data_IF_737806962669
#
_entry.id   IF_737806962669
#
_cell.length_a   1.000
_cell.length_b   1.000
_cell.length_c   1.000
_cell.angle_alpha   90.00
_cell.angle_beta   90.00
_cell.angle_gamma   90.00
#
_symmetry.space_group_name_H-M   'P 1'
#
loop_
_entity.id
_entity.type
_entity.pdbx_description
1 polymer ?
#
# COMPACT_ATOMS: atom_id res chain seq x y z
N UNK A 1 2.13 -51.50 53.81
CA UNK A 1 3.06 -50.67 54.02
C UNK A 1 3.89 -50.46 52.74
N UNK A 2 3.21 -49.87 51.67
CA UNK A 2 4.07 -50.19 50.08
C UNK A 2 4.62 -49.17 50.19
N UNK A 3 6.20 -48.66 49.59
CA UNK A 3 6.91 -47.58 49.05
C UNK A 3 6.76 -48.01 47.38
N UNK A 4 6.79 -46.68 46.29
CA UNK A 4 6.61 -46.64 44.93
C UNK A 4 8.30 -46.38 44.74
N UNK A 5 9.04 -46.89 44.51
CA UNK A 5 10.24 -46.57 43.77
C UNK A 5 9.91 -45.67 42.98
N UNK A 6 10.71 -44.41 42.38
CA UNK A 6 10.64 -43.52 41.14
C UNK A 6 11.85 -44.03 40.51
N UNK A 7 11.84 -44.13 39.31
CA UNK A 7 13.10 -44.21 38.40
C UNK A 7 12.80 -43.24 37.58
N UNK A 8 14.16 -42.21 37.78
CA UNK A 8 14.01 -41.58 37.23
C UNK A 8 15.02 -42.10 35.58
N UNK A 9 14.45 -41.49 34.70
CA UNK A 9 14.97 -41.71 33.21
C UNK A 9 15.91 -40.33 32.64
N UNK A 10 17.30 -40.42 32.50
CA UNK A 10 18.01 -39.27 32.25
C UNK A 10 17.80 -39.17 31.12
N UNK A 11 17.16 -38.67 30.24
CA UNK A 11 17.70 -38.24 28.50
C UNK A 11 18.57 -37.48 28.86
N UNK A 12 19.89 -37.77 27.74
CA UNK A 12 20.87 -36.71 27.67
C UNK A 12 20.36 -36.20 26.09
N UNK A 13 19.85 -34.71 26.04
CA UNK A 13 19.76 -34.11 25.07
C UNK A 13 21.31 -33.36 24.56
N UNK A 14 21.37 -34.10 23.13
CA UNK A 14 22.87 -33.90 22.49
C UNK A 14 22.41 -32.77 21.64
N UNK A 15 23.33 -31.93 22.32
CA UNK A 15 23.20 -30.57 21.76
C UNK A 15 23.62 -30.33 19.99
N UNK A 16 23.04 -31.06 18.86
CA UNK A 16 24.02 -31.08 17.62
C UNK A 16 24.32 -29.33 17.12
N UNK A 17 24.91 -29.22 16.96
CA UNK A 17 25.54 -27.31 16.29
C UNK A 17 24.73 -27.66 14.70
N UNK A 18 23.79 -26.41 14.85
CA UNK A 18 23.39 -26.26 13.39
C UNK A 18 24.22 -25.93 12.24
N UNK A 19 24.96 -26.67 11.49
CA UNK A 19 25.75 -26.27 10.12
C UNK A 19 24.75 -25.96 9.68
N UNK A 20 25.43 -24.60 9.42
CA UNK A 20 24.39 -23.43 7.87
C UNK A 20 24.93 -24.19 6.93
N UNK A 21 23.18 -24.29 6.46
CA UNK A 21 23.32 -24.61 5.15
C UNK A 21 22.32 -23.15 4.60
N UNK A 22 23.04 -22.22 3.85
CA UNK A 22 22.78 -21.00 3.03
C UNK A 22 21.86 -21.95 2.15
N UNK A 23 20.51 -21.65 2.43
CA UNK A 23 19.50 -22.05 1.46
C UNK A 23 18.55 -20.71 1.47
N UNK A 24 18.77 -20.20 0.02
CA UNK A 24 18.00 -19.09 -0.67
C UNK A 24 17.01 -20.01 -0.77
N UNK A 25 15.92 -20.79 0.00
CA UNK A 25 14.68 -21.26 -0.73
C UNK A 25 13.71 -19.83 -1.21
N UNK A 26 13.46 -19.82 -2.80
CA UNK A 26 12.38 -19.09 -2.99
C UNK A 26 10.74 -19.25 -1.77
N UNK A 27 10.41 -18.23 -1.55
CA UNK A 27 8.92 -18.71 -0.29
C UNK A 27 8.31 -19.33 -0.74
N UNK A 28 7.77 -20.38 -0.77
CA UNK A 28 6.47 -21.21 -0.71
C UNK A 28 5.36 -20.17 -0.81
N UNK A 29 4.08 -20.98 -1.67
CA UNK A 29 2.86 -19.85 -1.93
C UNK A 29 2.21 -19.35 -0.37
N UNK A 30 2.64 -20.38 0.60
CA UNK A 30 1.89 -20.46 1.99
C UNK A 30 3.25 -19.44 2.79
N UNK A 31 3.93 -19.04 2.81
CA UNK A 31 5.07 -18.42 2.73
C UNK A 31 4.78 -17.29 2.61
N UNK A 32 4.14 -16.61 1.43
CA UNK A 32 4.05 -15.18 1.10
C UNK A 32 2.67 -14.53 1.96
N UNK A 33 1.63 -15.51 1.68
CA UNK A 33 0.44 -15.37 2.55
C UNK A 33 0.86 -14.82 4.07
N UNK A 34 1.39 -16.13 4.78
CA UNK A 34 2.43 -15.72 6.14
C UNK A 34 2.71 -14.40 5.89
N UNK A 35 3.63 -13.73 4.93
CA UNK A 35 4.62 -12.78 4.99
C UNK A 35 3.66 -11.23 4.82
N UNK A 36 2.38 -11.57 3.98
CA UNK A 36 1.32 -10.39 3.67
C UNK A 36 0.52 -10.26 5.43
N UNK A 37 0.43 -11.22 5.91
CA UNK A 37 0.11 -11.17 7.34
C UNK A 37 1.01 -10.35 8.43
N UNK A 38 2.08 -10.98 7.81
CA UNK A 38 3.03 -10.39 8.71
C UNK A 38 3.14 -8.46 8.36
N UNK A 39 3.26 -8.33 7.22
CA UNK A 39 3.70 -6.93 6.59
C UNK A 39 2.41 -5.78 7.53
N UNK A 40 1.01 -6.70 7.52
CA UNK A 40 -0.47 -5.99 8.15
C UNK A 40 -0.34 -6.15 9.43
N UNK A 41 0.59 -6.84 10.16
CA UNK A 41 0.52 -6.63 11.29
C UNK A 41 0.86 -5.56 12.19
N UNK A 42 0.41 -4.91 13.52
CA UNK A 42 1.20 -3.82 14.37
C UNK A 42 2.48 -4.18 14.45
N UNK A 43 3.42 -3.04 14.14
CA UNK A 43 4.85 -2.76 14.94
C UNK A 43 4.86 -1.89 15.91
N UNK A 44 4.93 -2.64 16.87
CA UNK A 44 5.58 -1.99 18.34
C UNK A 44 7.09 -0.85 18.31
N UNK A 45 7.64 -1.09 17.27
CA UNK A 45 9.02 -0.09 17.12
C UNK A 45 8.55 1.07 16.29
N UNK A 46 7.18 1.36 15.82
CA UNK A 46 6.74 2.63 15.35
C UNK A 46 6.33 3.34 16.27
N UNK A 47 6.33 4.98 16.35
CA UNK A 47 5.17 5.49 17.38
C UNK A 47 4.17 5.62 17.19
N UNK A 48 3.55 5.58 18.50
CA UNK A 48 2.04 5.40 18.23
C UNK A 48 1.21 7.19 17.67
N UNK A 49 1.73 8.08 18.20
CA UNK A 49 1.22 9.45 17.81
C UNK A 49 1.13 9.74 16.50
N UNK A 50 0.65 10.51 15.91
CA UNK A 50 0.63 11.50 14.41
C UNK A 50 1.64 12.12 14.46
N UNK A 51 2.45 12.21 13.52
CA UNK A 51 3.42 12.93 13.36
C UNK A 51 3.10 14.16 13.15
N UNK A 52 3.89 15.65 13.89
CA UNK A 52 3.12 16.86 13.38
C UNK A 52 2.82 17.37 12.06
N UNK A 53 3.49 17.04 11.09
CA UNK A 53 3.02 17.78 9.46
C UNK A 53 1.77 17.16 8.73
N UNK A 54 1.95 15.75 9.45
CA UNK A 54 0.53 15.07 9.29
C UNK A 54 -0.72 15.52 9.79
N UNK A 55 -0.55 15.98 11.41
CA UNK A 55 -1.69 16.33 12.53
C UNK A 55 -2.12 17.86 11.73
N UNK A 56 -1.24 18.52 11.59
CA UNK A 56 -1.24 19.70 10.79
C UNK A 56 -2.15 19.55 9.64
N UNK A 57 -1.91 18.85 8.82
CA UNK A 57 -2.31 18.70 6.84
C UNK A 57 -3.90 18.03 7.57
N UNK A 58 -3.77 17.37 8.67
CA UNK A 58 -5.44 16.28 9.10
C UNK A 58 -6.35 17.93 9.26
N UNK A 59 -5.87 18.54 10.23
CA UNK A 59 -6.27 19.76 10.31
C UNK A 59 -6.94 20.34 9.54
N UNK A 60 -5.84 21.11 8.51
CA UNK A 60 -6.19 21.48 7.38
C UNK A 60 -7.60 21.10 6.32
N UNK A 61 -7.47 19.61 5.89
CA UNK A 61 -8.16 18.55 5.66
C UNK A 61 -9.71 19.09 6.11
N UNK A 62 -9.73 18.59 7.76
CA UNK A 62 -10.94 19.11 8.28
C UNK A 62 -11.45 20.19 8.14
N UNK A 63 -10.80 21.58 8.54
CA UNK A 63 -11.47 22.71 8.02
C UNK A 63 -11.86 22.82 6.35
N UNK A 64 -11.22 22.35 5.54
CA UNK A 64 -12.03 22.51 3.74
C UNK A 64 -13.00 21.24 3.88
N UNK A 65 -13.15 20.50 4.89
CA UNK A 65 -14.67 19.48 4.81
C UNK A 65 -14.36 18.34 3.66
N UNK A 66 -12.68 17.92 3.57
CA UNK A 66 -12.09 16.67 2.94
C UNK A 66 -12.04 15.96 3.79
N UNK A 67 -12.16 14.66 3.38
CA UNK A 67 -12.26 12.99 4.23
C UNK A 67 -11.14 12.81 4.25
N UNK A 68 -10.20 12.06 4.74
CA UNK A 68 -8.69 11.27 4.55
C UNK A 68 -8.91 9.67 6.07
N UNK A 69 -8.28 8.87 5.00
CA UNK A 69 -8.22 7.58 6.07
C UNK A 69 -8.39 8.14 7.51
N UNK A 70 -8.48 6.89 8.30
CA UNK A 70 -8.50 7.02 10.13
C UNK A 70 -7.12 7.15 9.99
N UNK A 71 -6.41 7.55 11.45
CA UNK A 71 -5.45 7.61 12.05
C UNK A 71 -4.76 6.22 12.21
N UNK A 72 -5.71 5.38 12.39
CA UNK A 72 -5.45 3.70 12.77
C UNK A 72 -5.03 3.15 11.26
N UNK A 73 -5.67 3.31 10.33
CA UNK A 73 -4.98 2.93 8.95
C UNK A 73 -3.83 3.60 8.30
N UNK A 74 -4.07 5.01 8.72
CA UNK A 74 -2.40 5.68 8.53
C UNK A 74 -1.07 5.00 9.15
N UNK A 75 -1.35 4.97 10.53
CA UNK A 75 -0.41 4.04 11.57
C UNK A 75 -0.11 2.27 10.91
N UNK A 76 -1.69 1.52 10.80
CA UNK A 76 -1.13 0.07 10.45
C UNK A 76 -0.29 0.20 8.77
N UNK A 77 -0.60 1.36 7.76
CA UNK A 77 0.02 1.60 6.84
C UNK A 77 1.77 1.59 6.47
N UNK A 78 1.60 2.59 7.41
CA UNK A 78 2.97 3.19 8.13
C UNK A 78 3.78 2.00 8.38
N UNK A 79 3.28 1.32 9.37
CA UNK A 79 4.08 -0.35 9.76
C UNK A 79 4.29 -1.10 8.60
N UNK A 80 3.28 -1.40 7.88
CA UNK A 80 3.64 -2.23 7.17
C UNK A 80 4.53 -1.56 5.96
N UNK A 81 4.90 -0.37 5.54
CA UNK A 81 5.79 0.20 4.74
C UNK A 81 7.20 0.03 5.76
N UNK A 82 7.30 -0.23 6.57
CA UNK A 82 8.33 -0.01 7.97
C UNK A 82 9.15 -1.14 7.93
N UNK A 83 8.12 -2.79 7.48
CA UNK A 83 8.72 -3.76 7.90
C UNK A 83 9.06 -4.08 5.83
N UNK A 84 7.78 -3.55 5.06
CA UNK A 84 8.54 -3.95 3.64
C UNK A 84 9.74 -3.93 3.45
N UNK A 85 10.04 -2.17 3.99
CA UNK A 85 11.32 -1.23 3.21
C UNK A 85 10.92 -1.24 1.94
N UNK A 86 10.20 -0.77 1.24
CA UNK A 86 10.37 -0.40 -0.56
C UNK A 86 11.31 0.55 -1.09
N UNK A 87 12.03 0.09 -2.05
CA UNK A 87 12.85 0.93 -2.71
C UNK A 87 12.49 1.97 -3.37
N UNK A 88 11.09 1.68 -4.81
CA UNK A 88 10.31 2.30 -5.01
C UNK A 88 8.82 2.68 -4.38
N UNK A 89 8.30 3.54 -4.65
CA UNK A 89 6.72 3.52 -4.19
C UNK A 89 5.73 4.81 -5.01
N UNK A 90 4.39 4.60 -5.41
CA UNK A 90 3.82 4.87 -5.99
C UNK A 90 2.36 5.50 -5.19
N UNK A 91 2.28 6.61 -5.08
CA UNK A 91 1.45 6.89 -4.64
C UNK A 91 -0.13 8.06 -5.14
N UNK A 92 -0.95 6.67 -5.12
CA UNK A 92 -2.49 7.77 -6.36
C UNK A 92 -2.84 8.44 -5.63
N UNK A 93 -3.80 9.41 -5.55
CA UNK A 93 -4.34 10.50 -4.99
C UNK A 93 -3.95 10.66 -3.84
N UNK A 94 -2.70 11.81 -3.79
CA UNK A 94 -2.30 11.91 -2.45
C UNK A 94 -2.88 13.00 -2.01
N UNK A 95 -3.85 13.79 -2.65
CA UNK A 95 -4.78 14.96 -2.07
C UNK A 95 -3.46 15.98 -1.65
N UNK A 96 -3.60 16.78 -0.73
CA UNK A 96 -2.76 17.85 0.29
C UNK A 96 -1.69 17.01 1.33
N UNK A 97 -1.69 15.59 0.90
CA UNK A 97 -0.26 14.69 1.19
C UNK A 97 -0.41 14.77 2.90
N UNK A 98 -1.63 14.04 3.68
CA UNK A 98 -1.38 14.36 4.61
C UNK A 98 -1.05 12.72 4.97
N UNK A 99 -1.43 11.62 4.28
CA UNK A 99 -0.89 10.05 4.05
C UNK A 99 0.68 10.56 3.63
N UNK A 100 1.51 11.19 2.71
CA UNK A 100 2.26 11.43 2.15
C UNK A 100 3.22 11.45 3.61
N UNK A 101 2.58 12.64 4.24
CA UNK A 101 3.38 12.93 5.79
C UNK A 101 3.84 12.07 6.43
N UNK A 102 2.98 10.94 6.72
CA UNK A 102 3.05 10.06 7.54
C UNK A 102 4.18 9.34 6.97
N UNK A 103 4.69 8.81 5.84
CA UNK A 103 5.56 8.16 4.83
C UNK A 103 7.18 8.61 4.63
N UNK A 104 7.17 10.25 4.77
CA UNK A 104 8.23 11.00 4.66
C UNK A 104 8.57 11.54 5.70
N UNK A 105 7.45 11.13 7.07
CA UNK A 105 8.23 11.55 8.78
C UNK A 105 8.63 9.76 9.13
N UNK A 106 8.48 8.44 8.61
CA UNK A 106 8.69 7.68 8.58
C UNK A 106 10.56 7.64 7.64
N UNK A 107 10.84 7.90 6.39
CA UNK A 107 11.87 7.55 6.19
C UNK A 107 12.99 8.59 6.25
N UNK A 108 12.60 9.77 6.65
CA UNK A 108 13.08 10.70 7.66
C UNK A 108 13.77 9.84 9.04
N UNK A 109 12.99 9.73 9.74
CA UNK A 109 13.13 9.27 11.04
C UNK A 109 13.78 8.07 11.16
N UNK A 110 14.23 6.98 9.44
CA UNK A 110 14.96 5.81 9.81
C UNK A 110 16.12 6.14 8.37
N UNK A 111 16.32 7.58 8.15
CA UNK A 111 17.44 8.09 7.57
C UNK A 111 17.25 7.31 6.32
N UNK A 112 16.47 7.42 5.88
CA UNK A 112 16.47 6.57 4.61
C UNK A 112 16.19 7.21 3.39
N UNK A 113 16.45 6.94 2.15
CA UNK A 113 16.01 7.96 1.06
C UNK A 113 15.59 6.61 -0.11
N UNK A 114 14.56 6.98 -0.72
CA UNK A 114 13.58 5.97 -1.81
C UNK A 114 14.75 5.79 -3.05
N UNK A 115 14.79 4.82 -3.96
CA UNK A 115 15.13 5.39 -5.18
C UNK A 115 14.29 6.03 -6.04
N UNK A 116 12.96 6.00 -5.42
CA UNK A 116 11.74 6.75 -5.88
C UNK A 116 10.48 6.71 -5.38
N UNK A 117 9.86 7.85 -5.06
CA UNK A 117 8.69 7.64 -4.78
C UNK A 117 8.03 9.34 -5.58
N UNK A 118 7.12 8.29 -6.08
CA UNK A 118 5.55 9.22 -7.19
C UNK A 118 4.89 9.08 -6.43
N UNK A 119 3.46 10.83 -6.31
CA UNK A 119 2.88 11.34 -5.87
C UNK A 119 2.18 11.66 -6.84
N UNK A 120 0.56 11.17 -7.04
CA UNK A 120 -0.32 11.44 -8.48
C UNK A 120 -1.15 12.16 -7.67
N UNK A 121 -1.45 13.19 -8.03
CA UNK A 121 -2.57 13.64 -7.81
C UNK A 121 -3.59 14.66 -8.94
N UNK A 122 -4.78 14.49 -9.20
CA UNK A 122 -5.59 15.39 -10.05
C UNK A 122 -5.71 17.18 -10.05
N UNK A 123 -5.41 17.29 -8.83
CA UNK A 123 -5.68 18.53 -8.38
C UNK A 123 -4.41 19.53 -8.87
N UNK A 124 -4.30 20.11 -9.95
CA UNK A 124 -2.79 20.91 -10.01
C UNK A 124 -2.30 22.06 -8.78
N UNK A 125 -3.66 22.24 -8.08
CA UNK A 125 -3.85 23.20 -6.75
C UNK A 125 -3.16 22.68 -5.70
N UNK A 126 -3.74 21.38 -5.53
CA UNK A 126 -2.61 20.20 -4.87
C UNK A 126 -1.71 19.98 -5.03
N UNK A 127 -1.52 19.53 -5.86
CA UNK A 127 0.16 19.28 -6.43
C UNK A 127 0.95 20.36 -6.39
N UNK A 128 0.78 21.60 -6.08
CA UNK A 128 1.88 22.59 -5.56
C UNK A 128 2.02 22.71 -4.18
N UNK A 129 0.64 21.91 -3.42
CA UNK A 129 1.05 22.03 -2.07
C UNK A 129 2.05 20.59 -1.24
N UNK A 130 1.79 19.56 -2.60
CA UNK A 130 2.76 18.27 -2.52
C UNK A 130 4.20 18.65 -2.44
N UNK A 131 4.10 19.48 -3.44
CA UNK A 131 5.61 19.95 -3.53
C UNK A 131 5.99 20.51 -3.05
N UNK A 132 5.77 21.63 -2.26
CA UNK A 132 6.14 22.45 -0.66
C UNK A 132 6.22 21.25 0.76
N UNK A 133 5.15 20.38 0.19
CA UNK A 133 5.42 19.23 1.27
C UNK A 133 6.62 18.09 1.39
N UNK A 134 7.31 18.16 0.03
CA UNK A 134 8.11 17.48 -0.61
C UNK A 134 9.35 18.00 -0.43
N UNK A 135 9.50 19.39 -0.74
CA UNK A 135 10.77 20.53 -0.02
C UNK A 135 10.78 20.56 0.92
N UNK A 136 9.70 20.67 2.35
CA UNK A 136 9.80 20.56 3.68
C UNK A 136 10.58 19.90 4.22
N UNK A 137 10.54 18.30 3.58
CA UNK A 137 11.36 17.05 3.77
C UNK A 137 13.03 16.75 3.35
N UNK A 138 12.86 18.08 2.05
CA UNK A 138 14.37 17.76 1.61
C UNK A 138 14.24 16.36 0.73
N UNK A 139 12.90 16.10 0.23
CA UNK A 139 13.07 14.82 -0.26
C UNK A 139 13.02 14.73 -2.02
N UNK A 140 13.24 16.18 -2.63
CA UNK A 140 13.22 16.20 -3.88
C UNK A 140 14.04 15.48 -4.81
N UNK A 141 14.97 15.00 -4.35
CA UNK A 141 15.93 14.44 -5.02
C UNK A 141 15.20 13.02 -4.97
N UNK A 142 14.88 12.71 -4.57
CA UNK A 142 14.18 10.91 -4.91
C UNK A 142 12.61 11.48 -4.69
N UNK A 143 11.92 12.24 -4.54
CA UNK A 143 10.73 12.13 -4.74
C UNK A 143 10.14 13.36 -5.70
N UNK A 144 9.12 13.07 -6.28
CA UNK A 144 8.31 14.12 -7.23
C UNK A 144 6.41 13.75 -7.65
N UNK A 145 6.20 14.80 -7.74
CA UNK A 145 4.78 15.12 -8.21
C UNK A 145 4.37 15.31 -9.39
N UNK A 146 3.15 14.03 -9.74
CA UNK A 146 2.53 13.88 -11.15
C UNK A 146 1.42 14.46 -10.96
N UNK A 147 1.23 15.59 -11.65
CA UNK A 147 -0.43 15.98 -11.74
C UNK A 147 -1.12 15.37 -12.84
N UNK A 148 -2.45 15.02 -13.09
CA UNK A 148 -2.97 14.15 -13.97
C UNK A 148 -3.77 13.29 -13.54
N UNK A 149 -4.87 12.80 -14.11
CA UNK A 149 -5.57 12.38 -14.01
C UNK A 149 -5.42 10.81 -13.98
N UNK A 150 -5.24 9.99 -13.00
CA UNK A 150 -4.91 8.57 -12.38
C UNK A 150 -4.85 7.66 -13.41
N UNK A 151 -6.23 7.38 -14.37
CA UNK A 151 -6.33 5.99 -15.30
C UNK A 151 -6.06 6.80 -16.50
N UNK A 152 -5.78 8.24 -16.69
CA UNK A 152 -4.88 8.65 -18.47
C UNK A 152 -3.94 8.70 -18.34
N UNK A 153 -2.96 8.74 -16.98
CA UNK A 153 -1.50 8.38 -16.99
C UNK A 153 -1.02 7.06 -16.77
N UNK A 154 -2.09 6.11 -16.52
CA UNK A 154 -1.74 4.77 -16.44
C UNK A 154 -1.84 4.38 -18.08
N UNK A 155 -2.89 4.92 -18.63
CA UNK A 155 -2.47 4.81 -19.93
C UNK A 155 -2.04 5.14 -21.06
N UNK A 156 -1.20 6.48 -20.72
CA UNK A 156 -0.11 6.92 -21.24
C UNK A 156 0.77 6.20 -21.19
N UNK A 157 1.01 5.52 -20.11
CA UNK A 157 2.42 4.73 -19.17
C UNK A 157 2.33 3.77 -20.03
N UNK A 158 1.83 2.96 -20.65
CA UNK A 158 1.02 1.58 -21.75
C UNK A 158 1.72 1.98 -22.91
N UNK A 159 1.05 3.30 -23.41
CA UNK A 159 0.98 3.47 -24.98
C UNK A 159 2.91 4.16 -25.05
N UNK A 160 3.01 4.68 -23.85
CA UNK A 160 4.46 4.59 -24.00
C UNK A 160 5.13 3.76 -24.21
N UNK A 161 5.37 2.17 -22.98
CA UNK A 161 5.64 1.17 -22.93
C UNK A 161 5.94 0.00 -24.03
N UNK A 162 4.79 1.05 -24.93
CA UNK A 162 4.45 -0.37 -26.13
C UNK A 162 5.45 0.63 -27.26
N UNK A 163 5.32 1.84 -27.13
CA UNK A 163 6.19 2.38 -28.48
C UNK A 163 7.72 2.31 -27.95
N UNK A 164 8.20 2.46 -26.54
CA UNK A 164 9.65 2.10 -26.25
C UNK A 164 9.72 1.04 -26.41
N UNK A 165 9.36 -0.01 -26.91
CA UNK A 165 9.57 -1.32 -27.11
C UNK A 165 10.08 -1.29 -28.61
N UNK A 166 9.64 -0.79 -29.45
CA UNK A 166 9.97 -0.38 -30.71
C UNK A 166 10.57 1.04 -31.21
N UNK A 167 10.76 1.64 -30.55
CA UNK A 167 11.80 2.65 -30.84
C UNK A 167 12.16 3.64 -28.98
N UNK A 168 13.65 3.10 -29.20
CA UNK A 168 14.12 3.69 -27.91
C UNK A 168 14.50 5.23 -27.65
N UNK A 169 14.00 6.38 -28.60
CA UNK A 169 14.11 7.58 -28.52
C UNK A 169 12.97 8.13 -27.84
N UNK A 170 11.51 7.43 -27.16
CA UNK A 170 11.17 8.30 -26.87
C UNK A 170 10.85 8.94 -25.39
N UNK A 171 9.97 10.09 -25.31
CA UNK A 171 10.21 10.36 -23.67
C UNK A 171 9.98 9.87 -22.74
N UNK A 172 11.08 10.09 -21.36
CA UNK A 172 9.99 9.26 -20.53
C UNK A 172 8.66 8.48 -19.92
N UNK A 173 8.16 8.05 -19.22
CA UNK A 173 6.75 7.80 -18.71
C UNK A 173 6.96 9.01 -17.46
N UNK A 174 5.80 9.43 -16.41
CA UNK A 174 6.22 10.29 -16.05
C UNK A 174 5.75 9.72 -14.37
N UNK A 175 5.38 8.27 -14.74
CA UNK A 175 5.30 7.14 -13.84
C UNK A 175 6.55 5.90 -13.87
N UNK A 176 6.57 5.46 -13.56
CA UNK A 176 7.75 3.95 -13.02
C UNK A 176 6.97 2.83 -13.63
N UNK A 177 7.43 1.57 -14.13
CA UNK A 177 6.94 0.59 -14.79
C UNK A 177 6.86 0.05 -14.18
N UNK A 178 7.37 -0.26 -12.74
CA UNK A 178 7.47 -1.20 -11.40
C UNK A 178 8.07 -0.43 -10.22
N UNK A 179 6.85 -1.01 -9.31
CA UNK A 179 6.89 -0.28 -7.63
C UNK A 179 6.72 -1.41 -6.90
N UNK A 180 7.25 -1.13 -5.57
CA UNK A 180 7.91 -1.81 -4.84
C UNK A 180 6.57 -1.90 -3.67
N UNK A 181 6.01 -0.36 -3.30
CA UNK A 181 4.81 -0.62 -3.15
C UNK A 181 4.03 0.45 -3.46
N UNK A 182 2.56 0.51 -3.87
CA UNK A 182 1.31 1.06 -4.18
C UNK A 182 0.88 1.43 -3.10
N UNK A 183 0.48 2.76 -3.22
CA UNK A 183 -0.84 3.15 -2.23
C UNK A 183 -1.86 3.82 -2.93
N UNK A 184 -3.08 3.13 -3.12
CA UNK A 184 -4.12 3.75 -3.74
C UNK A 184 -5.18 4.35 -2.95
N UNK A 185 -5.43 5.99 -2.80
CA UNK A 185 -7.18 6.43 -2.65
C UNK A 185 -7.61 7.13 -3.35
N UNK A 186 -9.00 7.06 -3.67
CA UNK A 186 -9.81 7.41 -4.94
C UNK A 186 -11.16 7.84 -4.27
N UNK A 187 -11.97 8.02 -4.84
CA UNK A 187 -13.47 7.79 -4.77
C UNK A 187 -13.92 6.08 -4.52
N UNK A 188 -14.77 5.78 -3.73
CA UNK A 188 -15.41 3.81 -3.29
C UNK A 188 -16.18 3.48 -4.91
N UNK A 189 -16.76 4.49 -5.45
CA UNK A 189 -17.39 4.01 -6.96
C UNK A 189 -15.93 2.97 -7.98
N UNK A 190 -14.55 4.23 -7.95
CA UNK A 190 -14.09 4.11 -8.83
C UNK A 190 -12.42 3.28 -8.33
N UNK A 191 -12.57 2.86 -7.32
CA UNK A 191 -11.42 1.86 -6.51
C UNK A 191 -11.18 1.03 -6.89
N UNK A 192 -12.26 -0.24 -7.34
CA UNK A 192 -11.62 -1.41 -8.05
C UNK A 192 -11.26 -1.12 -9.06
N UNK A 193 -11.49 0.07 -10.12
CA UNK A 193 -11.24 -0.05 -11.20
C UNK A 193 -9.77 0.83 -11.27
N UNK A 194 -9.45 1.80 -10.36
CA UNK A 194 -7.69 1.87 -9.54
C UNK A 194 -6.84 0.94 -9.50
N UNK A 195 -7.99 -0.08 -8.53
CA UNK A 195 -6.75 -1.06 -8.64
C UNK A 195 -6.25 -1.78 -9.44
N UNK A 196 -7.60 -2.55 -10.01
CA UNK A 196 -7.26 -3.17 -11.25
C UNK A 196 -6.26 -2.68 -12.20
N UNK A 197 -6.41 -1.29 -12.87
CA UNK A 197 -5.47 -0.82 -13.73
C UNK A 197 -4.07 -0.67 -13.15
N UNK A 198 -3.88 -0.20 -11.84
CA UNK A 198 -2.04 -0.39 -11.05
C UNK A 198 -2.05 -1.35 -10.75
N UNK A 199 -2.22 -2.84 -10.48
CA UNK A 199 -2.03 -4.11 -10.27
C UNK A 199 -0.52 -4.37 -10.88
N UNK A 200 -0.80 -4.05 -12.87
CA UNK A 200 0.07 -4.66 -13.12
C UNK A 200 1.46 -3.48 -13.10
N UNK A 201 1.68 -2.53 -12.08
CA UNK A 201 2.84 -2.09 -11.59
C UNK A 201 3.38 -1.71 -10.97
N UNK A 202 2.70 -3.10 -10.22
CA UNK A 202 3.85 -3.99 -8.88
C UNK A 202 5.54 -4.76 -9.28
N UNK A 203 5.97 -4.52 -8.38
CA UNK A 203 6.95 -5.76 -8.76
C UNK A 203 6.64 -6.72 -8.29
N UNK A 204 7.65 -8.01 -8.83
CA UNK A 204 7.14 -9.44 -8.29
C UNK A 204 7.16 -9.80 -6.77
N UNK A 205 8.24 -9.01 -6.03
CA UNK A 205 7.57 -8.81 -4.65
C UNK A 205 7.09 -7.37 -4.06
N UNK A 206 6.55 -6.91 -4.98
CA UNK A 206 5.87 -5.66 -4.56
C UNK A 206 4.14 -5.97 -3.89
N UNK A 207 3.91 -4.78 -3.00
CA UNK A 207 2.49 -4.84 -2.78
C UNK A 207 1.41 -4.03 -2.59
N UNK A 208 0.67 -3.88 -3.15
CA UNK A 208 -0.25 -2.78 -3.54
C UNK A 208 -1.65 -2.57 -1.91
N UNK A 209 -1.36 -1.09 -1.98
CA UNK A 209 -2.47 -1.11 -0.40
C UNK A 209 -3.43 0.07 -0.78
N UNK A 210 -4.65 -0.54 -0.41
CA UNK A 210 -5.55 0.71 -0.12
C UNK A 210 -6.90 0.17 0.67
N UNK A 211 -7.84 1.03 0.29
CA UNK A 211 -8.86 0.79 2.10
C UNK A 211 -9.96 0.31 0.76
N UNK A 212 -10.89 -0.70 1.53
CA UNK A 212 -12.15 -0.72 1.23
C UNK A 212 -12.92 0.19 0.78
N UNK A 213 -13.93 -0.26 -0.37
CA UNK A 213 -14.84 0.92 -0.39
C UNK A 213 -15.90 0.39 0.74
N UNK A 214 -16.50 1.79 0.91
CA UNK A 214 -17.84 1.84 2.01
C UNK A 214 -18.86 1.11 1.09
N UNK A 215 -19.44 -0.06 1.99
CA UNK A 215 -20.87 -0.94 1.49
C UNK A 215 -21.84 0.06 1.55
N UNK A 216 -22.56 0.12 0.29
CA UNK A 216 -23.46 1.04 0.17
C UNK A 216 -24.60 0.50 1.38
N UNK A 217 -25.47 1.37 1.93
CA UNK A 217 -26.40 1.38 3.18
C UNK A 217 -27.96 1.39 2.30
N UNK A 218 -28.79 0.99 2.82
CA UNK A 218 -30.52 0.84 2.70
C UNK A 218 -30.85 0.73 0.89
N UNK A 219 -31.71 0.65 0.84
CA UNK A 219 -32.18 0.78 -0.93
C UNK A 219 -32.18 1.88 -1.54
N UNK A 220 -31.44 1.65 -2.18
CA UNK A 220 -31.06 2.78 -3.78
C UNK A 220 -32.01 2.56 -4.48
N UNK A 221 -32.60 3.69 -4.89
CA UNK A 221 -33.62 3.68 -5.59
C UNK A 221 -33.21 3.62 -7.34
N UNK A 222 -33.59 3.66 -8.46
CA UNK A 222 -33.02 3.01 -9.28
C UNK A 222 -32.62 4.48 -10.17
N UNK A 223 -33.61 5.64 -9.87
CA UNK A 223 -32.77 7.27 -10.31
C UNK A 223 -32.24 8.01 -9.38
N UNK A 224 -31.60 7.18 -8.17
CA UNK A 224 -30.21 7.77 -7.40
C UNK A 224 -29.03 7.37 -8.03
N UNK A 225 -28.81 8.62 -8.89
CA UNK A 225 -27.37 8.21 -10.06
C UNK A 225 -26.12 7.83 -9.10
N UNK A 226 -26.02 8.85 -8.04
CA UNK A 226 -24.84 8.84 -6.94
C UNK A 226 -24.99 7.19 -5.92
N UNK A 227 -26.01 6.66 -5.49
CA UNK A 227 -26.40 5.89 -5.24
C UNK A 227 -26.04 4.25 -5.67
N UNK A 228 -26.58 4.31 -7.11
CA UNK A 228 -26.01 3.35 -8.11
C UNK A 228 -24.67 3.31 -8.33
N UNK A 229 -23.76 4.54 -8.11
CA UNK A 229 -22.40 4.64 -8.63
C UNK A 229 -21.70 3.90 -8.22
N UNK A 230 -22.05 3.86 -6.17
CA UNK A 230 -21.53 3.23 -5.24
C UNK A 230 -21.81 1.63 -5.03
N UNK A 231 -23.13 1.07 -5.25
CA UNK A 231 -23.38 0.21 -5.90
C UNK A 231 -22.85 -0.55 -6.42
N UNK A 232 -22.99 0.10 -7.74
CA UNK A 232 -21.99 -0.23 -9.09
C UNK A 232 -20.00 -0.66 -8.65
N UNK A 233 -19.90 0.21 -8.41
CA UNK A 233 -18.22 0.35 -7.33
C UNK A 233 -17.84 -0.85 -6.75
N UNK A 234 -19.34 -1.20 -5.39
CA UNK A 234 -18.75 -1.67 -4.82
C UNK A 234 -19.01 -3.17 -5.11
N UNK A 235 -19.79 -3.61 -6.13
CA UNK A 235 -20.16 -4.46 -7.23
C UNK A 235 -18.77 -4.85 -7.94
N UNK A 236 -18.15 -4.08 -8.34
CA UNK A 236 -17.38 -4.07 -9.34
C UNK A 236 -15.55 -4.42 -7.99
N UNK A 237 -15.61 -3.82 -7.10
CA UNK A 237 -14.87 -4.56 -6.21
C UNK A 237 -15.04 -5.93 -5.74
N UNK A 238 -16.23 -6.28 -5.06
CA UNK A 238 -16.53 -7.80 -5.32
C UNK A 238 -15.79 -8.42 -6.25
N UNK A 239 -15.92 -8.20 -7.23
CA UNK A 239 -15.35 -9.05 -9.02
C UNK A 239 -14.23 -9.26 -8.29
N UNK A 240 -13.52 -8.03 -8.56
CA UNK A 240 -11.75 -7.59 -8.37
C UNK A 240 -11.58 -8.64 -7.61
N UNK A 241 -11.85 -8.41 -6.53
CA UNK A 241 -11.06 -9.64 -5.03
C UNK A 241 -11.23 -11.00 -5.73
N UNK A 242 -11.94 -11.30 -6.10
CA UNK A 242 -12.84 -12.30 -6.60
C UNK A 242 -11.59 -13.11 -7.91
N UNK A 243 -11.53 -11.90 -8.73
CA UNK A 243 -10.58 -11.90 -10.07
C UNK A 243 -9.25 -12.81 -9.60
N UNK A 244 -9.15 -11.64 -8.91
CA UNK A 244 -7.28 -11.61 -8.26
C UNK A 244 -7.00 -12.40 -7.44
N UNK A 245 -7.57 -13.08 -6.70
CA UNK A 245 -7.51 -14.56 -6.21
C UNK A 245 -6.67 -15.85 -6.47
N UNK A 246 -6.72 -15.20 -8.08
CA UNK A 246 -6.26 -16.78 -8.48
C UNK A 246 -4.65 -16.24 -8.85
N UNK A 247 -3.80 -14.86 -8.90
CA UNK A 247 -2.73 -14.41 -9.42
C UNK A 247 -2.56 -13.97 -7.72
N UNK A 248 -2.86 -13.01 -7.24
CA UNK A 248 -2.46 -12.71 -6.22
C UNK A 248 -3.28 -12.90 -4.96
N UNK A 249 -2.15 -13.05 -3.63
CA UNK A 249 -2.62 -12.98 -2.29
C UNK A 249 -3.41 -11.60 -1.69
N UNK A 250 -4.49 -11.97 -1.39
CA UNK A 250 -5.41 -10.28 -0.90
C UNK A 250 -5.57 -10.46 0.60
N UNK A 251 -5.18 -9.45 0.97
CA UNK A 251 -5.27 -9.86 2.46
C UNK A 251 -6.39 -8.37 3.45
N UNK A 252 -6.91 -8.64 4.31
CA UNK A 252 -7.69 -7.97 4.69
C UNK A 252 -7.47 -7.74 6.01
N UNK A 253 -7.67 -6.03 6.60
CA UNK A 253 -6.84 -6.26 8.25
C UNK A 253 -7.74 -5.16 8.54
N UNK A 254 -8.73 -5.47 9.09
CA UNK A 254 -10.39 -4.22 9.73
C UNK A 254 -9.39 -3.43 10.71
N UNK A 255 -9.72 -2.60 11.14
CA UNK A 255 -9.31 -1.47 11.61
C UNK A 255 -10.05 -0.02 11.93
N UNK A 256 -10.44 0.30 12.99
CA UNK A 256 -10.87 1.51 13.35
C UNK A 256 -11.20 2.91 12.26
N UNK A 257 -12.19 2.69 11.41
CA UNK A 257 -12.90 3.59 10.24
C UNK A 257 -12.20 3.09 8.92
N UNK A 258 -12.40 1.87 9.04
CA UNK A 258 -12.20 0.94 7.61
C UNK A 258 -11.47 -0.24 7.14
N UNK A 259 -11.46 -0.87 6.52
CA UNK A 259 -10.47 -2.29 6.11
C UNK A 259 -9.45 -1.88 5.34
N UNK A 260 -8.47 -1.98 5.72
CA UNK A 260 -6.99 -1.79 5.08
C UNK A 260 -6.89 -3.23 4.08
N UNK A 261 -6.82 -3.12 2.92
CA UNK A 261 -7.07 -4.43 2.01
C UNK A 261 -5.08 -4.41 1.39
N UNK A 262 -4.21 -5.66 1.02
CA UNK A 262 -3.27 -5.38 0.53
C UNK A 262 -3.05 -6.68 -0.64
N UNK A 263 -2.86 -6.63 -1.88
CA UNK A 263 -2.40 -7.00 -2.98
C UNK A 263 -1.17 -7.67 -3.18
N UNK A 264 -0.46 -8.82 -3.19
CA UNK A 264 1.18 -9.37 -3.18
C UNK A 264 0.72 -10.24 -4.22
N UNK A 265 1.64 -10.55 -6.02
CA UNK A 265 1.47 -10.86 -6.43
C UNK A 265 1.99 -12.57 -6.07
N UNK A 266 1.11 -14.11 -6.74
CA UNK A 266 1.55 -15.28 -5.49
C UNK A 266 3.30 -15.72 -6.29
N UNK A 267 3.33 -15.26 -7.42
CA UNK A 267 4.62 -15.51 -8.23
C UNK A 267 5.30 -14.68 -8.77
N UNK A 268 6.78 -14.31 -8.36
CA UNK A 268 7.47 -13.54 -9.34
C UNK A 268 7.31 -13.14 -10.39
#
# INVERSE_FOLDING_TARGET
MFEPSVTRVGARLDVGSPKGKGMTEEPTEQDRSAVLGFLLGKDDRQPRDEPLIAANIHEQLRHMGLSTWSISIHRRLRDALARQQPSSVLEIGAAIGHRSAWFLDLWERSQRSLTSYTLVEQGGKFGVILQRLLNRYEALSWASVVVGEPMQLAAEHQAWSLAAATNAEHARSPIESSSDAIVIDGPSNQRAQLVKTYLPFLSSNGVLYTVEPDMPSGDVAEDDEEGMALVNGFNAWIELVSETQSTHHVAFMPLFGGTLVAWMPQEP
#
